data_IF_981218849261
#
_entry.id   IF_981218849261
#
_cell.length_a   1.000
_cell.length_b   1.000
_cell.length_c   1.000
_cell.angle_alpha   90.00
_cell.angle_beta   90.00
_cell.angle_gamma   90.00
#
_symmetry.space_group_name_H-M   'P 1'
#
loop_
_entity.id
_entity.type
_entity.pdbx_description
1 polymer ?
#
# COMPACT_ATOMS: atom_id res chain seq x y z
N UNK A 1 4.61 -35.42 -20.33
CA UNK A 1 3.84 -35.04 -19.59
C UNK A 1 4.11 -34.38 -18.31
N UNK A 2 4.30 -32.30 -18.54
CA UNK A 2 5.51 -31.47 -18.18
C UNK A 2 4.06 -30.94 -16.28
N UNK A 3 4.34 -31.86 -15.56
CA UNK A 3 3.58 -30.97 -14.43
C UNK A 3 4.55 -30.19 -13.75
N UNK A 4 4.23 -28.94 -14.67
CA UNK A 4 4.49 -27.87 -14.09
C UNK A 4 3.52 -26.76 -12.96
N UNK A 5 3.37 -27.75 -12.20
CA UNK A 5 3.01 -27.36 -10.93
C UNK A 5 3.28 -25.69 -10.36
N UNK A 6 3.01 -24.98 -10.60
CA UNK A 6 3.01 -23.52 -10.51
C UNK A 6 3.37 -23.70 -8.82
N UNK A 7 4.07 -24.26 -8.06
CA UNK A 7 4.90 -23.43 -6.92
C UNK A 7 5.32 -22.21 -7.14
N UNK A 8 4.39 -21.37 -7.19
CA UNK A 8 4.58 -20.15 -7.07
C UNK A 8 4.36 -20.12 -5.67
N UNK A 9 5.10 -20.43 -4.56
CA UNK A 9 4.85 -19.86 -3.29
C UNK A 9 4.43 -18.65 -3.20
N UNK A 10 2.91 -18.73 -2.61
CA UNK A 10 2.46 -16.72 -2.42
C UNK A 10 3.20 -16.20 -1.58
N UNK A 11 4.05 -15.84 -2.46
CA UNK A 11 5.50 -14.35 -2.31
C UNK A 11 5.25 -13.25 -1.43
N UNK A 12 3.74 -13.34 -1.05
CA UNK A 12 3.06 -12.47 -0.29
C UNK A 12 2.38 -13.07 0.78
N UNK A 13 3.09 -12.66 1.89
CA UNK A 13 2.35 -12.97 3.65
C UNK A 13 1.44 -12.26 3.95
N UNK A 14 0.44 -13.13 4.12
CA UNK A 14 -0.88 -12.50 4.73
C UNK A 14 -0.96 -11.88 6.18
N UNK A 15 -1.11 -10.86 6.31
CA UNK A 15 -1.60 -10.67 8.12
C UNK A 15 -2.48 -10.98 8.61
N UNK A 16 -2.75 -11.68 9.34
CA UNK A 16 -2.87 -12.74 10.52
C UNK A 16 -3.17 -12.12 11.84
N UNK A 17 -2.84 -10.82 12.15
CA UNK A 17 -2.54 -10.24 13.70
C UNK A 17 -1.29 -10.78 14.23
N UNK A 18 -0.47 -11.60 13.99
CA UNK A 18 0.64 -12.50 14.46
C UNK A 18 1.72 -12.26 13.68
N UNK A 19 3.01 -12.27 14.51
CA UNK A 19 4.94 -12.28 13.71
C UNK A 19 4.48 -10.93 12.99
N UNK A 20 4.92 -9.65 13.56
CA UNK A 20 4.22 -8.45 13.10
C UNK A 20 5.73 -8.48 12.06
N UNK A 21 6.53 -8.31 12.60
CA UNK A 21 8.52 -8.60 12.32
C UNK A 21 8.42 -9.18 10.81
N UNK A 22 7.88 -10.47 10.81
CA UNK A 22 8.31 -11.48 9.59
C UNK A 22 7.14 -10.35 8.77
N UNK A 23 6.35 -10.20 8.52
CA UNK A 23 4.79 -9.86 7.47
C UNK A 23 6.04 -8.50 7.60
N UNK A 24 5.87 -8.16 8.26
CA UNK A 24 6.01 -6.24 7.22
C UNK A 24 7.59 -6.56 6.94
N UNK A 25 9.05 -7.31 6.92
CA UNK A 25 9.65 -7.53 6.46
C UNK A 25 9.60 -8.19 4.67
N UNK A 26 8.35 -9.05 4.86
CA UNK A 26 8.31 -9.68 3.81
C UNK A 26 7.20 -8.79 2.71
N UNK A 27 6.19 -7.83 3.35
CA UNK A 27 5.40 -7.07 2.67
C UNK A 27 6.30 -5.84 1.71
N UNK A 28 7.21 -5.76 2.67
CA UNK A 28 8.13 -4.46 2.40
C UNK A 28 8.80 -4.98 0.78
N UNK A 29 9.45 -6.07 1.02
CA UNK A 29 10.10 -6.61 -0.42
C UNK A 29 8.88 -7.23 -1.66
N UNK A 30 7.36 -7.65 -0.82
CA UNK A 30 6.07 -7.48 -1.78
C UNK A 30 6.34 -6.03 -2.65
N UNK A 31 6.39 -5.21 -1.93
CA UNK A 31 6.41 -3.57 -2.34
C UNK A 31 7.45 -3.34 -3.61
N UNK A 32 8.58 -3.57 -2.53
CA UNK A 32 9.84 -3.54 -3.35
C UNK A 32 9.58 -4.14 -5.05
N UNK A 33 9.15 -5.24 -4.83
CA UNK A 33 8.85 -5.83 -6.08
C UNK A 33 7.65 -4.82 -7.29
N UNK A 34 6.63 -4.80 -6.05
CA UNK A 34 5.45 -4.32 -7.07
C UNK A 34 5.76 -2.85 -7.93
N UNK A 35 7.21 -1.98 -7.05
CA UNK A 35 8.12 -0.78 -7.63
C UNK A 35 6.65 0.24 -6.79
N UNK A 36 6.52 0.27 -5.56
CA UNK A 36 5.67 1.10 -5.01
C UNK A 36 5.97 1.20 -3.05
N UNK A 37 7.05 0.60 -2.80
CA UNK A 37 7.56 0.80 -1.79
C UNK A 37 8.26 2.15 -1.12
N UNK A 38 8.49 2.79 -2.02
CA UNK A 38 8.93 4.44 -2.02
C UNK A 38 7.79 5.27 -1.62
N UNK A 39 6.89 4.95 -1.59
CA UNK A 39 5.23 5.37 -0.92
C UNK A 39 5.22 5.57 1.10
N UNK A 40 6.02 4.20 1.54
CA UNK A 40 6.09 3.63 3.06
C UNK A 40 7.03 5.13 3.68
N UNK A 41 8.22 5.54 2.81
CA UNK A 41 9.06 6.79 3.52
C UNK A 41 8.89 8.32 2.39
N UNK A 42 8.07 8.09 1.41
CA UNK A 42 8.06 9.17 0.66
C UNK A 42 7.33 10.66 1.79
N UNK A 43 7.30 11.64 1.70
CA UNK A 43 6.43 12.77 2.57
C UNK A 43 5.11 13.01 1.21
N UNK A 44 4.45 12.82 2.45
CA UNK A 44 3.07 14.04 1.48
C UNK A 44 3.14 15.14 1.57
N UNK A 45 3.17 15.36 -0.29
CA UNK A 45 3.57 16.89 -0.36
C UNK A 45 2.36 17.64 -0.04
N UNK A 46 3.19 19.17 0.50
CA UNK A 46 1.90 20.43 0.64
C UNK A 46 1.61 21.28 -0.23
N UNK A 47 0.70 21.38 -0.57
CA UNK A 47 0.02 22.47 -1.48
C UNK A 47 1.31 23.39 -1.46
N UNK A 48 1.64 23.83 -2.64
CA UNK A 48 2.59 25.26 -3.02
C UNK A 48 1.86 25.91 -4.38
N UNK A 49 1.98 27.23 -3.70
CA UNK A 49 1.09 27.88 -4.49
C UNK A 49 1.48 28.67 -5.32
N UNK A 50 1.31 29.02 -6.63
CA UNK A 50 1.91 30.22 -7.51
C UNK A 50 1.44 31.24 -7.65
N UNK A 51 2.24 32.32 -8.22
CA UNK A 51 1.53 33.81 -8.17
C UNK A 51 0.48 33.97 -8.61
N UNK A 52 0.30 33.03 -9.46
CA UNK A 52 -1.58 33.44 -10.25
C UNK A 52 -2.44 32.48 -9.45
N UNK A 53 -2.31 32.39 -7.91
CA UNK A 53 -3.25 31.74 -7.22
C UNK A 53 -3.08 30.19 -7.28
N UNK A 54 -2.70 29.47 -8.68
CA UNK A 54 -2.49 27.94 -8.69
C UNK A 54 -1.50 27.20 -7.80
N UNK A 55 -2.26 25.59 -7.68
CA UNK A 55 -1.19 24.49 -7.42
C UNK A 55 -0.17 24.38 -8.12
N UNK A 56 1.46 25.15 -7.99
CA UNK A 56 2.30 24.76 -8.63
C UNK A 56 2.91 23.59 -9.00
N UNK A 57 2.72 22.27 -7.81
CA UNK A 57 2.56 20.38 -7.53
C UNK A 57 1.66 19.98 -7.63
N UNK A 58 0.91 20.46 -8.56
CA UNK A 58 -0.34 19.47 -8.61
C UNK A 58 -0.28 17.87 -9.24
N UNK A 59 0.54 18.21 -9.69
CA UNK A 59 1.43 16.64 -10.57
C UNK A 59 1.75 16.04 -9.26
N UNK A 60 2.69 16.16 -8.54
CA UNK A 60 3.26 15.47 -7.57
C UNK A 60 2.15 15.59 -6.26
N UNK A 61 1.25 15.93 -5.75
CA UNK A 61 0.10 15.63 -4.96
C UNK A 61 -0.86 14.34 -5.93
N UNK A 62 -0.76 14.48 -6.77
CA UNK A 62 -1.81 13.38 -8.17
C UNK A 62 -1.18 11.94 -7.90
N UNK A 63 0.44 12.04 -8.01
CA UNK A 63 1.12 10.93 -8.23
C UNK A 63 1.13 10.19 -6.91
N UNK A 64 1.26 10.85 -5.72
CA UNK A 64 1.53 10.39 -4.39
C UNK A 64 0.09 9.98 -3.91
N UNK A 65 -0.83 10.68 -4.07
CA UNK A 65 -2.57 10.03 -4.30
C UNK A 65 -2.41 8.80 -4.80
N UNK A 66 -2.19 8.73 -6.05
CA UNK A 66 -2.12 7.53 -7.02
C UNK A 66 -1.05 5.98 -6.16
N UNK A 67 0.01 6.53 -5.68
CA UNK A 67 0.72 5.17 -5.21
C UNK A 67 0.40 5.38 -3.92
N UNK A 68 -0.37 6.02 -3.09
CA UNK A 68 -1.33 5.70 -1.78
C UNK A 68 -2.12 4.63 -1.75
N UNK A 69 -3.01 5.52 -2.96
CA UNK A 69 -3.94 3.93 -3.32
C UNK A 69 -3.46 3.02 -3.49
N UNK A 70 -2.47 3.06 -4.13
CA UNK A 70 -2.06 1.28 -4.78
C UNK A 70 -0.98 0.56 -3.51
N UNK A 71 -0.31 1.26 -2.80
CA UNK A 71 -0.06 1.09 -1.71
C UNK A 71 -1.14 0.28 -0.47
N UNK A 72 -1.97 0.69 -0.39
CA UNK A 72 -3.64 0.60 0.57
C UNK A 72 -4.09 -0.65 -0.03
N UNK A 73 -4.22 -0.68 -0.95
CA UNK A 73 -4.75 -1.60 -2.14
C UNK A 73 -4.29 -2.69 -1.99
N UNK A 74 -3.06 -2.85 -1.96
CA UNK A 74 -2.18 -4.00 -2.13
C UNK A 74 -1.87 -4.26 -0.61
N UNK A 75 -1.87 -3.84 0.15
CA UNK A 75 -2.14 -4.23 1.81
C UNK A 75 -3.40 -5.05 2.22
N UNK A 76 -4.77 -4.15 1.62
CA UNK A 76 -5.75 -4.56 2.03
C UNK A 76 -6.28 -6.07 1.70
N UNK A 77 -5.40 -6.30 0.27
CA UNK A 77 -5.65 -7.61 -0.41
C UNK A 77 -4.62 -8.77 0.62
N UNK A 78 -4.37 -8.62 1.97
CA UNK A 78 -3.18 -9.29 2.19
C UNK A 78 -3.75 -9.26 3.55
N UNK A 79 -4.79 -9.32 3.94
CA UNK A 79 -5.44 -9.20 5.24
C UNK A 79 -6.55 -10.43 5.36
N UNK A 80 -6.34 -10.69 6.40
CA UNK A 80 -7.18 -12.06 6.87
C UNK A 80 -8.75 -11.27 7.22
N UNK A 81 -9.71 -12.37 6.95
CA UNK A 81 -11.02 -11.52 7.32
C UNK A 81 -11.23 -11.59 9.02
N UNK A 82 -10.47 -12.42 9.91
CA UNK A 82 -10.49 -11.49 11.23
C UNK A 82 -9.36 -10.66 11.52
N UNK A 83 -8.72 -10.35 10.66
CA UNK A 83 -8.08 -8.84 10.77
C UNK A 83 -9.33 -7.88 10.50
N UNK A 84 -9.81 -7.77 8.78
CA UNK A 84 -10.35 -6.89 8.24
C UNK A 84 -11.80 -6.51 9.43
N UNK A 85 -12.55 -7.66 9.91
CA UNK A 85 -13.22 -7.53 10.50
C UNK A 85 -13.24 -6.83 11.75
N UNK A 86 -11.92 -6.27 12.68
CA UNK A 86 -11.23 -5.74 13.34
C UNK A 86 -10.83 -4.14 13.19
N UNK A 87 -10.45 -4.18 11.95
CA UNK A 87 -10.39 -2.82 11.39
C UNK A 87 -11.76 -1.79 11.84
N UNK A 88 -11.56 -1.23 12.30
CA UNK A 88 -12.91 0.21 12.54
C UNK A 88 -13.53 0.38 10.95
N UNK A 89 -14.61 0.59 11.30
CA UNK A 89 -15.18 1.06 9.90
C UNK A 89 -14.73 2.42 9.48
N UNK A 90 -14.47 2.68 9.13
CA UNK A 90 -14.09 4.26 8.69
C UNK A 90 -15.92 5.17 8.16
N UNK A 91 -16.21 5.30 9.18
CA UNK A 91 -17.70 5.67 8.86
C UNK A 91 -16.98 7.25 9.22
N UNK A 92 -16.37 7.72 8.38
CA UNK A 92 -15.59 9.22 8.55
C UNK A 92 -17.39 10.20 8.36
N UNK A 93 -17.28 10.69 9.79
CA UNK A 93 -17.65 12.19 9.68
C UNK A 93 -18.39 12.53 8.54
N UNK A 94 -19.63 13.05 8.64
CA UNK A 94 -20.20 13.59 7.84
C UNK A 94 -19.89 14.94 7.98
#
# INVERSE_FOLDING_TARGET
MSSNSNNIFNAVSIFDGKHWLVWSGTMESYLEHQGISYVLTETVPTEVLASDGSVSNASEIRQWKHDDLRAKGSIKLRLTEGVIANIPSTDVVS
#
